data_IF_528519893923
#
_entry.id   IF_528519893923
#
_cell.length_a   1.000
_cell.length_b   1.000
_cell.length_c   1.000
_cell.angle_alpha   90.00
_cell.angle_beta   90.00
_cell.angle_gamma   90.00
#
_symmetry.space_group_name_H-M   'P 1'
#
loop_
_entity.id
_entity.type
_entity.pdbx_description
1 polymer ?
#
# COMPACT_ATOMS: atom_id res chain seq x y z
N UNK A 1 1.55 -1.04 -22.25
CA UNK A 1 1.33 -1.76 -20.93
C UNK A 1 0.48 -1.52 -19.61
N UNK A 2 -0.36 -2.39 -18.80
CA UNK A 2 -1.38 -2.61 -18.57
C UNK A 2 -0.34 -2.36 -16.81
N UNK A 3 -0.92 -1.06 -16.01
CA UNK A 3 -0.39 -1.09 -14.71
C UNK A 3 -0.46 -1.12 -13.73
N UNK A 4 -0.09 -2.73 -13.54
CA UNK A 4 -0.14 -4.03 -12.73
C UNK A 4 0.42 -4.82 -13.25
N UNK A 5 0.69 -5.65 -11.99
CA UNK A 5 1.68 -7.47 -12.41
C UNK A 5 1.13 -8.10 -11.37
N UNK A 6 0.10 -9.43 -11.68
CA UNK A 6 -0.06 -10.44 -11.17
C UNK A 6 -0.20 -11.64 -12.01
N UNK A 7 0.05 -12.37 -10.52
CA UNK A 7 -0.10 -14.07 -11.30
C UNK A 7 -0.94 -14.60 -12.46
N UNK A 8 -2.14 -14.05 -12.45
CA UNK A 8 -3.35 -14.57 -13.37
C UNK A 8 -4.27 -13.50 -13.12
N UNK A 9 -4.62 -12.69 -13.96
CA UNK A 9 -5.91 -11.56 -14.10
C UNK A 9 -7.06 -12.57 -14.04
N UNK A 10 -6.95 -13.64 -14.68
CA UNK A 10 -8.46 -14.48 -14.61
C UNK A 10 -8.76 -15.05 -13.02
N UNK A 11 -8.13 -14.86 -12.18
CA UNK A 11 -8.66 -15.01 -10.86
C UNK A 11 -9.82 -14.29 -9.74
N UNK A 12 -10.32 -12.99 -10.63
CA UNK A 12 -10.28 -11.82 -10.17
C UNK A 12 -11.93 -11.82 -10.12
N UNK A 13 -12.72 -12.82 -10.36
CA UNK A 13 -14.06 -13.24 -10.29
C UNK A 13 -13.82 -13.64 -8.91
N UNK A 14 -12.94 -15.06 -8.51
CA UNK A 14 -12.89 -15.85 -7.38
C UNK A 14 -12.57 -14.74 -6.40
N UNK A 15 -11.19 -13.73 -6.30
CA UNK A 15 -11.28 -12.64 -5.78
C UNK A 15 -11.83 -11.80 -5.19
N UNK A 16 -12.79 -11.37 -6.09
CA UNK A 16 -14.23 -10.43 -5.83
C UNK A 16 -15.16 -10.90 -4.64
N UNK A 17 -15.32 -11.97 -5.24
CA UNK A 17 -16.16 -13.26 -4.20
C UNK A 17 -15.90 -12.96 -2.66
N UNK A 18 -14.73 -13.79 -2.26
CA UNK A 18 -13.94 -13.83 -1.40
C UNK A 18 -13.53 -12.23 -0.58
N UNK A 19 -13.47 -11.26 -1.55
CA UNK A 19 -13.46 -9.70 -0.58
C UNK A 19 -14.69 -9.69 0.08
N UNK A 20 -15.57 -9.95 -0.93
CA UNK A 20 -17.41 -9.21 -0.84
C UNK A 20 -17.75 -10.52 0.51
N UNK A 21 -17.34 -11.20 0.97
CA UNK A 21 -16.77 -12.17 2.04
C UNK A 21 -16.25 -11.62 3.45
N UNK A 22 -15.26 -11.42 3.33
CA UNK A 22 -14.17 -10.45 4.22
C UNK A 22 -15.03 -9.21 4.80
N UNK A 23 -15.38 -8.80 3.73
CA UNK A 23 -16.08 -7.27 4.58
C UNK A 23 -17.16 -7.58 5.35
N UNK A 24 -17.93 -8.19 5.49
CA UNK A 24 -18.87 -9.13 6.41
C UNK A 24 -18.41 -9.69 7.47
N UNK A 25 -17.00 -9.87 7.38
CA UNK A 25 -16.12 -10.03 8.68
C UNK A 25 -14.84 -9.04 9.09
N UNK A 26 -15.39 -7.75 8.53
CA UNK A 26 -14.52 -6.44 8.96
C UNK A 26 -15.34 -5.17 9.11
N UNK A 27 -16.11 -5.50 10.00
CA UNK A 27 -17.55 -4.22 10.50
C UNK A 27 -16.55 -3.20 10.75
N UNK A 28 -15.36 -2.98 11.47
CA UNK A 28 -14.55 -1.80 11.69
C UNK A 28 -14.52 -0.83 10.26
N UNK A 29 -13.59 -1.37 9.60
CA UNK A 29 -13.50 -0.95 7.86
C UNK A 29 -14.94 -0.56 7.65
N UNK A 30 -16.22 -1.50 7.33
CA UNK A 30 -17.11 -0.87 7.20
C UNK A 30 -17.95 0.24 7.54
N UNK A 31 -17.46 0.54 8.86
CA UNK A 31 -17.97 1.70 9.64
C UNK A 31 -17.35 2.91 9.30
N UNK A 32 -16.11 2.49 9.08
CA UNK A 32 -15.22 3.84 8.70
C UNK A 32 -15.97 4.28 6.44
N UNK A 33 -16.01 3.25 6.13
CA UNK A 33 -16.74 3.81 4.68
C UNK A 33 -17.89 3.85 4.82
N UNK A 34 -18.95 3.95 5.68
CA UNK A 34 -20.24 4.39 6.01
C UNK A 34 -19.89 5.79 6.48
N UNK A 35 -19.17 6.32 7.87
CA UNK A 35 -19.00 7.66 8.49
C UNK A 35 -18.22 8.61 7.66
N UNK A 36 -16.97 7.78 6.67
CA UNK A 36 -16.10 9.00 6.08
C UNK A 36 -16.11 8.88 4.93
N UNK A 37 -17.08 8.13 4.52
CA UNK A 37 -17.40 7.81 2.81
C UNK A 37 -17.74 9.29 1.76
N UNK A 38 -18.46 10.04 2.93
CA UNK A 38 -19.62 11.36 2.07
C UNK A 38 -18.67 12.29 2.13
N UNK A 39 -17.64 12.59 3.05
CA UNK A 39 -16.70 13.67 3.17
C UNK A 39 -15.30 13.51 2.55
N UNK A 40 -14.91 12.16 2.41
CA UNK A 40 -13.64 11.67 1.48
C UNK A 40 -12.08 12.62 2.01
N UNK A 41 -12.36 11.81 3.31
CA UNK A 41 -11.23 12.53 3.98
C UNK A 41 -9.72 12.64 3.41
N UNK A 42 -9.50 11.49 2.88
CA UNK A 42 -8.21 10.80 1.88
C UNK A 42 -7.93 11.27 0.47
N UNK A 43 -8.78 12.61 0.08
CA UNK A 43 -8.97 13.53 -1.53
C UNK A 43 -7.81 14.08 -1.67
N UNK A 44 -7.04 13.85 -2.22
CA UNK A 44 -5.69 14.04 -2.93
C UNK A 44 -4.68 12.89 -2.27
N UNK A 45 -5.02 12.06 -1.54
CA UNK A 45 -3.65 11.16 -0.52
C UNK A 45 -3.22 10.40 -1.51
N UNK A 46 -1.74 10.17 -1.50
CA UNK A 46 -1.35 8.98 -3.07
C UNK A 46 -0.51 8.38 -1.88
N UNK A 47 -0.85 7.05 -1.96
CA UNK A 47 -0.94 6.05 -0.60
C UNK A 47 0.08 5.24 -1.89
N UNK A 48 1.17 5.13 -1.43
CA UNK A 48 2.08 3.56 -1.34
C UNK A 48 2.06 2.57 -0.14
N UNK A 49 1.41 1.29 -0.36
CA UNK A 49 0.88 0.39 0.53
C UNK A 49 2.15 -0.68 0.61
N UNK A 50 2.48 -0.96 0.97
CA UNK A 50 3.72 -2.24 1.19
C UNK A 50 3.35 -3.15 2.88
N UNK A 51 2.56 -4.22 2.82
CA UNK A 51 1.78 -5.05 3.13
C UNK A 51 1.45 -6.01 2.60
N UNK A 52 1.12 -7.01 2.93
CA UNK A 52 1.18 -8.44 2.45
C UNK A 52 -0.49 -8.72 2.00
N UNK A 53 -0.48 -9.03 0.42
CA UNK A 53 -1.75 -8.63 -0.78
C UNK A 53 -2.26 -9.65 -0.44
N UNK A 54 -3.16 -9.62 1.14
CA UNK A 54 -4.24 -11.00 1.23
C UNK A 54 -5.55 -10.31 0.71
N UNK A 55 -6.58 -11.22 0.90
CA UNK A 55 -8.03 -10.75 1.00
C UNK A 55 -8.44 -9.52 1.82
N UNK A 56 -7.93 -9.61 2.83
CA UNK A 56 -8.31 -8.54 4.12
C UNK A 56 -7.67 -7.29 3.77
N UNK A 57 -6.37 -7.11 3.37
CA UNK A 57 -5.70 -5.97 2.55
C UNK A 57 -6.13 -5.66 1.66
N UNK A 58 -7.16 -6.51 0.75
CA UNK A 58 -7.64 -6.04 -0.45
C UNK A 58 -8.82 -4.82 0.21
N UNK A 59 -9.44 -5.40 1.24
CA UNK A 59 -10.57 -4.70 2.03
C UNK A 59 -9.81 -3.30 2.38
N UNK A 60 -8.72 -3.38 2.92
CA UNK A 60 -7.87 -2.18 3.74
C UNK A 60 -8.10 -1.35 2.21
N UNK A 61 -7.32 -1.48 1.34
CA UNK A 61 -6.97 -0.88 0.29
C UNK A 61 -8.44 -0.64 -0.61
N UNK A 62 -9.28 -1.45 -0.48
CA UNK A 62 -10.90 -0.34 -1.33
C UNK A 62 -11.48 0.22 -0.22
N UNK A 63 -10.85 0.56 0.86
CA UNK A 63 -11.77 1.15 2.42
C UNK A 63 -10.47 2.65 1.75
N UNK A 64 -9.60 2.71 1.99
CA UNK A 64 -8.49 3.64 1.51
C UNK A 64 -9.05 4.44 0.21
N UNK A 65 -9.50 3.58 -0.78
CA UNK A 65 -10.03 4.41 -2.22
C UNK A 65 -11.59 4.66 -2.05
N UNK A 66 -12.12 4.00 -1.19
CA UNK A 66 -13.34 4.79 -0.61
C UNK A 66 -13.79 5.72 -0.15
N UNK A 67 -13.11 5.75 0.15
CA UNK A 67 -12.15 7.40 1.33
C UNK A 67 -11.63 8.52 0.57
N UNK A 68 -11.08 8.25 -0.65
CA UNK A 68 -10.45 8.98 -1.78
C UNK A 68 -9.12 9.61 -2.30
N UNK A 69 -8.68 8.46 -1.61
CA UNK A 69 -7.19 7.99 -1.82
C UNK A 69 -7.05 7.64 -3.33
N UNK A 70 -5.52 7.64 -3.78
CA UNK A 70 -4.92 7.12 -4.64
C UNK A 70 -4.12 6.19 -4.38
N UNK A 71 -3.94 4.90 -4.86
CA UNK A 71 -3.52 3.97 -3.85
C UNK A 71 -2.68 3.19 -4.84
N UNK A 72 -1.36 3.13 -4.98
CA UNK A 72 -0.21 1.54 -5.17
C UNK A 72 0.31 0.48 -4.48
N UNK A 73 0.52 -0.52 -4.64
CA UNK A 73 0.84 -1.23 -3.64
C UNK A 73 1.33 -2.35 -4.16
N UNK A 74 2.40 -3.15 -3.35
CA UNK A 74 3.22 -4.18 -3.16
C UNK A 74 3.12 -5.29 -1.84
N UNK A 75 3.22 -6.38 -2.17
CA UNK A 75 3.23 -7.22 -1.07
C UNK A 75 4.76 -6.83 0.13
N UNK A 76 5.01 -6.98 1.12
CA UNK A 76 5.99 -7.08 2.51
C UNK A 76 7.20 -8.24 1.99
N UNK A 77 6.26 -9.32 1.54
CA UNK A 77 6.71 -10.80 2.14
C UNK A 77 5.97 -11.71 0.46
N UNK A 78 7.46 -12.07 0.21
CA UNK A 78 7.55 -12.90 -1.36
C UNK A 78 6.09 -14.32 -1.01
N UNK A 79 5.51 -14.60 -0.21
CA UNK A 79 4.91 -15.94 -0.21
C UNK A 79 3.39 -15.22 0.61
N UNK A 80 3.42 -14.50 0.88
CA UNK A 80 2.18 -13.65 1.51
C UNK A 80 0.94 -13.61 0.42
N UNK A 81 1.17 -13.39 -0.63
CA UNK A 81 0.65 -13.08 -1.59
C UNK A 81 -0.77 -14.00 -1.81
N UNK A 82 -2.20 -13.52 -1.69
CA UNK A 82 -3.42 -14.44 -2.52
C UNK A 82 -3.70 -14.12 -3.90
N UNK A 83 -2.94 -14.71 -4.69
CA UNK A 83 -2.97 -14.43 -6.26
C UNK A 83 -4.37 -13.95 -6.11
N UNK A 84 -5.14 -14.34 -5.78
CA UNK A 84 -7.07 -14.09 -6.35
C UNK A 84 -6.96 -12.62 -6.14
N UNK A 85 -6.43 -12.38 -4.58
CA UNK A 85 -6.88 -11.26 -3.74
C UNK A 85 -6.28 -9.93 -4.89
N UNK A 86 -4.70 -9.93 -5.10
CA UNK A 86 -3.93 -9.49 -5.85
C UNK A 86 -5.00 -8.84 -7.31
N UNK A 87 -5.07 -9.71 -7.97
CA UNK A 87 -6.09 -9.96 -9.40
C UNK A 87 -7.28 -9.20 -9.12
N UNK A 88 -7.74 -8.89 -8.46
CA UNK A 88 -9.35 -8.56 -7.70
C UNK A 88 -8.96 -7.17 -7.77
N UNK A 89 -7.97 -6.89 -7.23
CA UNK A 89 -7.39 -5.13 -7.18
C UNK A 89 -6.85 -4.93 -8.18
N UNK A 90 -5.83 -5.44 -8.96
CA UNK A 90 -6.11 -5.04 -10.09
C UNK A 90 -6.98 -5.15 -11.39
N UNK A 91 -7.83 -5.95 -11.36
CA UNK A 91 -9.20 -5.68 -12.19
C UNK A 91 -9.88 -4.42 -11.80
N UNK A 92 -10.01 -4.06 -10.54
CA UNK A 92 -10.59 -2.55 -10.14
C UNK A 92 -10.25 -1.75 -10.55
N UNK A 93 -8.66 -1.52 -11.26
CA UNK A 93 -8.03 -0.59 -11.95
C UNK A 93 -7.09 0.14 -10.86
N UNK A 94 -6.39 -0.50 -9.01
CA UNK A 94 -5.63 -0.45 -8.76
C UNK A 94 -4.53 -1.14 -8.87
N UNK A 95 -3.33 0.03 -9.30
CA UNK A 95 -2.24 -0.65 -9.49
C UNK A 95 -1.48 -1.34 -8.16
N UNK A 96 -0.98 -2.63 -8.52
CA UNK A 96 -0.52 -3.61 -7.26
C UNK A 96 0.11 -4.65 -8.29
N UNK A 97 1.41 -4.49 -7.77
CA UNK A 97 2.69 -5.44 -8.12
C UNK A 97 2.83 -6.18 -7.11
N UNK A 98 2.39 -7.54 -7.15
CA UNK A 98 2.32 -8.73 -6.23
C UNK A 98 2.02 -10.39 -6.66
N UNK A 99 2.75 -11.50 -6.95
CA UNK A 99 2.07 -12.54 -6.51
C UNK A 99 2.82 -13.43 -5.85
N UNK A 100 2.27 -14.44 -5.42
CA UNK A 100 2.68 -15.92 -4.26
C UNK A 100 3.97 -16.15 -5.06
N UNK A 101 5.06 -16.57 -4.80
CA UNK A 101 6.50 -16.87 -5.09
C UNK A 101 7.53 -15.92 -5.81
N UNK A 102 7.37 -14.88 -5.23
CA UNK A 102 8.33 -13.78 -5.66
C UNK A 102 9.60 -14.21 -6.01
N UNK A 103 10.93 -14.19 -6.22
CA UNK A 103 12.12 -14.48 -6.30
C UNK A 103 12.31 -12.74 -5.47
N UNK A 104 13.60 -12.54 -5.34
CA UNK A 104 13.95 -11.15 -4.15
C UNK A 104 14.48 -10.02 -5.11
N UNK A 105 14.33 -10.18 -6.41
CA UNK A 105 14.64 -9.61 -7.46
C UNK A 105 13.43 -8.90 -7.94
N UNK A 106 12.25 -9.63 -8.05
CA UNK A 106 10.96 -9.33 -8.43
C UNK A 106 10.34 -8.39 -7.09
N UNK A 107 10.19 -9.18 -5.78
CA UNK A 107 9.97 -8.56 -4.22
C UNK A 107 10.78 -6.66 -5.01
N UNK A 108 11.67 -6.99 -4.71
CA UNK A 108 12.35 -5.47 -4.51
C UNK A 108 11.78 -4.87 -6.06
N UNK A 109 11.71 -5.14 -6.92
CA UNK A 109 11.28 -4.16 -8.81
C UNK A 109 9.84 -4.28 -8.30
N UNK A 110 9.03 -5.35 -7.48
CA UNK A 110 7.26 -4.88 -6.94
C UNK A 110 7.64 -3.37 -6.13
N UNK A 111 8.17 -3.34 -5.28
CA UNK A 111 8.46 -1.85 -4.49
C UNK A 111 8.89 -0.69 -5.42
N UNK A 112 9.48 -1.07 -6.27
CA UNK A 112 10.18 0.14 -7.25
C UNK A 112 8.97 0.54 -8.17
N UNK A 113 7.92 -0.38 -8.67
CA UNK A 113 6.80 0.07 -9.34
C UNK A 113 5.75 0.65 -8.27
N UNK A 114 5.37 0.30 -8.15
CA UNK A 114 4.22 1.01 -7.01
C UNK A 114 5.11 2.55 -6.86
N UNK A 115 6.18 2.80 -6.71
CA UNK A 115 7.11 4.16 -6.64
C UNK A 115 7.05 5.11 -8.07
N UNK A 116 6.88 4.44 -8.71
CA UNK A 116 6.51 4.98 -10.26
C UNK A 116 5.24 6.21 -10.12
N UNK A 117 5.39 7.22 -11.31
CA UNK A 117 4.63 7.82 -10.91
C UNK A 117 2.87 7.67 -10.83
N UNK A 118 2.41 8.10 -10.14
CA UNK A 118 0.83 8.22 -9.81
C UNK A 118 0.39 8.86 -11.10
N UNK A 119 -1.22 9.01 -11.42
CA UNK A 119 -1.86 9.89 -12.13
C UNK A 119 -1.06 11.43 -12.45
N UNK A 120 -0.98 12.10 -13.36
CA UNK A 120 -0.65 12.96 -13.67
C UNK A 120 1.45 13.60 -12.85
N UNK A 121 2.17 12.62 -13.00
CA UNK A 121 3.40 12.46 -12.77
C UNK A 121 3.82 12.45 -11.07
N UNK A 122 2.86 12.54 -10.71
CA UNK A 122 2.86 12.91 -8.96
C UNK A 122 3.63 11.54 -8.64
N UNK A 123 4.08 12.22 -7.17
CA UNK A 123 4.67 10.81 -6.68
C UNK A 123 3.91 10.44 -5.32
N UNK A 124 4.36 9.17 -4.39
CA UNK A 124 3.70 9.17 -2.98
C UNK A 124 4.04 10.53 -2.50
N UNK A 125 2.58 10.78 -1.71
CA UNK A 125 2.62 11.46 -0.48
C UNK A 125 2.69 10.94 1.46
N UNK A 126 2.27 9.84 1.27
CA UNK A 126 1.87 8.92 2.26
C UNK A 126 2.19 7.50 1.83
N UNK A 127 2.85 6.70 3.14
CA UNK A 127 3.44 5.53 3.27
C UNK A 127 2.30 4.89 4.12
N UNK A 128 2.29 3.95 3.54
CA UNK A 128 1.78 2.83 4.24
C UNK A 128 2.59 1.27 4.70
N UNK A 129 2.91 1.29 5.81
CA UNK A 129 4.45 0.03 5.93
C UNK A 129 4.09 -0.72 6.67
N UNK A 130 4.30 -2.09 6.29
CA UNK A 130 4.91 -3.23 7.30
C UNK A 130 5.95 -3.73 6.97
N UNK A 131 7.03 -3.56 8.22
CA UNK A 131 8.62 -3.75 8.36
C UNK A 131 9.42 -3.04 8.11
N UNK A 132 8.98 -1.91 7.47
CA UNK A 132 9.69 -0.57 6.87
C UNK A 132 10.66 -0.97 5.58
N UNK A 133 10.44 -1.91 4.82
CA UNK A 133 11.35 -2.25 3.74
C UNK A 133 11.20 -1.05 2.92
N UNK A 134 9.34 -1.08 2.07
CA UNK A 134 9.40 0.39 1.33
C UNK A 134 9.96 1.80 2.11
N UNK A 135 10.04 1.88 3.28
CA UNK A 135 10.35 3.43 4.14
C UNK A 135 11.82 2.87 3.57
N UNK A 136 12.68 2.28 3.68
CA UNK A 136 13.93 2.01 3.69
C UNK A 136 14.34 2.28 2.31
N UNK A 137 13.97 1.87 1.41
CA UNK A 137 14.09 1.77 -0.04
C UNK A 137 13.84 3.42 -0.12
N UNK A 138 12.46 3.97 0.12
CA UNK A 138 12.05 5.32 0.07
C UNK A 138 13.57 6.43 0.75
N UNK A 139 13.65 6.14 1.89
CA UNK A 139 14.69 6.68 2.08
C UNK A 139 16.87 6.69 1.79
N UNK A 140 17.12 5.55 1.05
CA UNK A 140 17.97 5.38 0.47
C UNK A 140 17.55 5.78 -0.80
N UNK A 141 17.07 5.79 -1.72
CA UNK A 141 16.91 5.85 -3.03
C UNK A 141 16.27 6.59 -3.20
N UNK A 142 15.28 8.08 -2.74
CA UNK A 142 14.47 8.91 -2.77
C UNK A 142 14.32 10.01 -1.82
N UNK A 143 15.23 10.21 -1.17
CA UNK A 143 15.51 11.45 -0.23
C UNK A 143 15.08 12.71 -0.43
N UNK A 144 15.14 12.81 -2.27
CA UNK A 144 14.58 14.68 -2.38
C UNK A 144 12.75 14.44 -1.90
N UNK A 145 12.57 13.39 -1.89
CA UNK A 145 10.80 13.01 -1.60
C UNK A 145 10.38 13.80 -0.38
N UNK A 146 11.39 14.03 0.37
CA UNK A 146 11.21 14.66 1.85
C UNK A 146 10.71 15.80 1.61
N UNK A 147 10.94 16.56 0.67
CA UNK A 147 10.97 17.82 0.46
C UNK A 147 10.36 18.63 -0.35
N UNK A 148 9.68 19.82 -0.44
CA UNK A 148 8.98 20.38 -1.22
C UNK A 148 7.35 20.43 -1.20
N UNK A 149 7.11 20.69 -1.96
CA UNK A 149 5.12 20.89 -2.36
C UNK A 149 4.46 19.36 -2.43
N UNK A 150 4.92 18.58 -2.88
CA UNK A 150 4.62 17.51 -3.24
C UNK A 150 5.50 16.43 -2.50
N UNK A 151 5.53 16.93 -1.20
CA UNK A 151 6.74 15.87 -0.70
C UNK A 151 5.89 14.62 0.69
N UNK A 152 6.16 13.69 0.86
CA UNK A 152 5.74 12.55 1.81
C UNK A 152 5.38 13.12 2.75
N UNK A 153 4.23 13.55 3.42
CA UNK A 153 3.74 13.67 4.81
C UNK A 153 3.67 13.40 5.93
N UNK A 154 3.83 12.07 5.66
CA UNK A 154 3.40 11.07 6.86
C UNK A 154 3.56 9.56 6.26
N UNK A 155 3.70 8.81 7.23
CA UNK A 155 3.78 7.23 7.15
C UNK A 155 2.70 6.37 8.73
N UNK A 156 2.57 5.50 7.91
CA UNK A 156 1.73 4.62 9.11
C UNK A 156 2.51 3.20 9.05
N UNK A 157 3.17 2.75 10.46
CA UNK A 157 3.57 1.12 10.57
C UNK A 157 2.81 0.13 11.56
N UNK A 158 2.57 -0.87 10.91
CA UNK A 158 2.06 -2.02 11.48
C UNK A 158 2.46 -2.95 12.44
N UNK A 159 4.33 -3.15 12.26
CA UNK A 159 4.91 -4.10 12.86
C UNK A 159 5.68 -3.81 13.65
N UNK A 160 6.12 -4.45 15.01
CA UNK A 160 6.91 -4.21 15.97
C UNK A 160 8.37 -4.33 15.44
N UNK A 161 9.04 -4.65 13.96
CA UNK A 161 10.26 -4.90 13.40
C UNK A 161 10.15 -3.51 12.89
N UNK A 162 9.19 -2.96 11.96
CA UNK A 162 9.64 -1.74 11.50
C UNK A 162 9.15 -0.63 12.54
N UNK A 163 8.04 -0.85 13.49
CA UNK A 163 8.56 0.26 14.34
C UNK A 163 10.09 -0.04 15.36
N UNK A 164 10.68 -0.56 15.78
CA UNK A 164 11.72 -0.47 15.53
C UNK A 164 12.97 0.25 15.09
N UNK A 165 13.00 -0.09 13.78
CA UNK A 165 13.74 0.35 12.64
C UNK A 165 13.34 1.88 13.01
N UNK A 166 12.22 2.50 12.70
CA UNK A 166 11.72 3.72 12.78
C UNK A 166 12.17 4.35 14.01
N UNK A 167 12.81 4.07 15.39
CA UNK A 167 12.76 4.74 16.84
C UNK A 167 14.03 4.52 16.07
N UNK A 168 15.13 3.86 15.45
CA UNK A 168 16.65 4.09 15.35
C UNK A 168 16.62 4.83 14.71
N UNK A 169 15.75 5.41 13.07
CA UNK A 169 15.92 6.79 12.80
C UNK A 169 15.51 7.90 12.98
N UNK A 170 14.61 7.40 13.64
CA UNK A 170 14.47 8.76 15.14
C UNK A 170 15.39 9.47 15.92
N UNK A 171 16.00 8.37 16.74
CA UNK A 171 17.27 8.37 17.46
C UNK A 171 18.21 8.73 16.77
N UNK A 172 18.98 8.67 15.63
CA UNK A 172 19.33 9.31 14.78
C UNK A 172 19.22 10.88 14.45
N UNK A 173 17.49 11.61 14.64
CA UNK A 173 17.50 12.41 14.25
C UNK A 173 17.40 12.27 12.17
N UNK A 174 17.21 11.63 11.76
CA UNK A 174 16.81 11.01 10.15
C UNK A 174 15.59 10.66 9.80
N UNK A 175 14.67 10.96 10.31
CA UNK A 175 13.12 10.81 10.46
C UNK A 175 12.76 11.96 9.95
N UNK A 176 12.29 12.08 8.81
CA UNK A 176 11.84 13.09 7.75
C UNK A 176 10.43 14.22 8.41
N UNK A 177 9.49 12.75 8.72
CA UNK A 177 8.10 13.23 8.54
C UNK A 177 7.39 12.29 9.51
N UNK A 178 6.83 13.29 10.70
CA UNK A 178 6.30 12.36 11.68
C UNK A 178 5.62 10.79 10.84
N UNK A 179 5.47 9.93 11.93
CA UNK A 179 5.46 8.14 11.92
C UNK A 179 4.30 7.94 12.72
N UNK A 180 3.32 7.30 12.43
CA UNK A 180 1.92 6.77 13.40
C UNK A 180 2.32 5.22 13.41
N UNK A 181 2.84 4.79 14.75
CA UNK A 181 2.70 3.09 15.51
C UNK A 181 1.32 2.54 15.27
N UNK A 182 0.74 1.44 14.90
CA UNK A 182 -0.38 1.38 14.20
C UNK A 182 -0.32 -0.27 15.33
#
# INVERSE_FOLDING_TARGET
MSDFKVKDISLAERGHKLIAIAEREMPGLMSLREEFGKSQPLKGARIAGCLHMTTETAVLIRTLRHLGASIRWSSCNIFSTQDHAAAAIADSGIPVFAWKGETEEEYDWCIYQQLEAFKDGKRPNLILDDGGDLTAIIHKHYPQWFEGEDRIVGLSEETTTGVHRLYQIAKDGKLPFPAINV
#
